data_IF_426647486496
#
_entry.id   IF_426647486496
#
_cell.length_a   1.000
_cell.length_b   1.000
_cell.length_c   1.000
_cell.angle_alpha   90.00
_cell.angle_beta   90.00
_cell.angle_gamma   90.00
#
_symmetry.space_group_name_H-M   'P 1'
#
loop_
_entity.id
_entity.type
_entity.pdbx_description
1 polymer ?
#
# COMPACT_ATOMS: atom_id res chain seq x y z
N UNK A 1 -18.68 -5.99 5.51
CA UNK A 1 -17.23 -5.33 5.40
C UNK A 1 -16.56 -5.94 6.71
N UNK A 2 -15.32 -6.70 6.02
CA UNK A 2 -14.55 -7.47 7.55
C UNK A 2 -13.77 -6.29 7.92
N UNK A 3 -13.50 -5.24 8.58
CA UNK A 3 -12.86 -4.15 9.26
C UNK A 3 -11.54 -5.12 9.60
N UNK A 4 -12.04 -5.78 11.31
CA UNK A 4 -11.14 -6.58 11.37
C UNK A 4 -9.95 -7.42 10.61
N UNK A 5 -10.51 -8.09 9.61
CA UNK A 5 -9.66 -8.38 8.25
C UNK A 5 -8.44 -7.02 7.70
N UNK A 6 -9.11 -6.14 7.57
CA UNK A 6 -8.36 -5.02 6.65
C UNK A 6 -7.06 -4.36 7.85
N UNK A 7 -7.77 -4.46 8.99
CA UNK A 7 -6.87 -3.76 10.01
C UNK A 7 -5.57 -4.71 10.42
N UNK A 8 -5.89 -6.18 10.16
CA UNK A 8 -4.69 -7.30 10.43
C UNK A 8 -3.87 -7.19 8.79
N UNK A 9 -4.78 -7.11 7.66
CA UNK A 9 -4.22 -7.02 6.36
C UNK A 9 -3.25 -6.12 6.11
N UNK A 10 -3.84 -4.34 6.80
CA UNK A 10 -2.76 -3.11 6.99
C UNK A 10 -1.71 -3.37 7.42
N UNK A 11 -1.59 -4.51 8.25
CA UNK A 11 0.27 -3.92 9.06
C UNK A 11 0.95 -4.86 8.09
N UNK A 12 0.73 -5.09 6.86
CA UNK A 12 1.50 -5.42 5.78
C UNK A 12 2.07 -4.47 5.66
N UNK A 13 0.88 -3.35 5.21
CA UNK A 13 1.52 -1.95 4.58
C UNK A 13 2.59 -1.13 5.84
N UNK A 14 2.02 -1.57 7.17
CA UNK A 14 2.68 -0.67 8.02
C UNK A 14 4.29 -1.52 7.79
N UNK A 15 4.21 -2.98 7.72
CA UNK A 15 5.84 -3.46 7.60
C UNK A 15 6.37 -2.95 6.22
N UNK A 16 5.73 -3.13 5.29
CA UNK A 16 6.40 -2.12 4.28
C UNK A 16 7.13 -1.04 4.19
N UNK A 17 6.17 -0.12 4.82
CA UNK A 17 6.30 1.18 4.93
C UNK A 17 8.01 1.37 5.83
N UNK A 18 8.01 0.76 6.63
CA UNK A 18 9.07 0.55 7.29
C UNK A 18 10.38 0.08 6.65
N UNK A 19 10.08 -1.00 6.72
CA UNK A 19 11.07 -1.64 5.37
C UNK A 19 11.81 -0.72 3.99
N UNK A 20 10.66 0.17 3.55
CA UNK A 20 11.33 0.86 2.46
C UNK A 20 11.69 2.14 3.10
N UNK A 21 11.89 2.68 4.17
CA UNK A 21 12.48 3.69 4.79
C UNK A 21 14.09 3.19 4.90
N UNK A 22 14.04 1.94 5.52
CA UNK A 22 15.72 1.72 6.02
C UNK A 22 16.34 0.23 4.81
N UNK A 23 15.46 -0.28 4.48
CA UNK A 23 16.11 -1.52 3.95
C UNK A 23 15.89 -1.61 2.42
N UNK A 24 14.79 -1.32 1.74
CA UNK A 24 14.21 -1.43 0.58
C UNK A 24 14.72 0.01 -0.05
N UNK A 25 15.37 -0.28 -1.31
CA UNK A 25 15.58 0.66 -2.38
C UNK A 25 15.08 0.75 -3.64
N UNK A 26 14.79 1.81 -3.55
CA UNK A 26 13.73 2.55 -4.81
C UNK A 26 13.37 1.82 -5.96
N UNK A 27 14.34 0.83 -6.51
CA UNK A 27 14.48 0.48 -7.63
C UNK A 27 13.62 -1.43 -7.92
N UNK A 28 13.69 -1.28 -6.48
CA UNK A 28 12.86 -2.64 -5.99
C UNK A 28 12.10 -2.44 -5.57
N UNK A 29 11.50 -1.49 -5.42
CA UNK A 29 10.29 -1.47 -4.30
C UNK A 29 8.78 -2.10 -4.75
N UNK A 30 8.60 -2.27 -6.21
CA UNK A 30 7.80 -3.22 -6.81
C UNK A 30 7.53 -4.07 -6.63
N UNK A 31 8.54 -4.79 -6.58
CA UNK A 31 8.77 -6.59 -6.83
C UNK A 31 8.33 -6.70 -5.50
N UNK A 32 8.94 -6.28 -4.40
CA UNK A 32 8.69 -6.93 -2.83
C UNK A 32 6.74 -6.31 -2.48
N UNK A 33 6.11 -5.37 -3.01
CA UNK A 33 4.99 -4.94 -3.23
C UNK A 33 3.72 -6.50 -3.19
N UNK A 34 4.39 -6.36 -4.72
CA UNK A 34 3.79 -7.57 -5.59
C UNK A 34 3.29 -8.99 -4.75
N UNK A 35 3.77 -9.26 -3.99
CA UNK A 35 3.65 -10.47 -3.33
C UNK A 35 2.97 -10.45 -2.33
N UNK A 36 2.84 -9.09 -1.72
CA UNK A 36 1.61 -8.98 -0.60
C UNK A 36 0.88 -8.31 -1.07
N UNK A 37 0.79 -8.01 -2.00
CA UNK A 37 -0.79 -7.87 -2.72
C UNK A 37 -1.50 -9.06 -3.35
N UNK A 38 -0.72 -10.03 -3.86
CA UNK A 38 -1.40 -11.70 -3.86
C UNK A 38 -1.91 -11.86 -2.66
N UNK A 39 -0.92 -11.82 -1.75
CA UNK A 39 -1.18 -12.46 -0.22
C UNK A 39 -2.59 -11.94 0.18
N UNK A 40 -2.74 -10.56 -0.26
CA UNK A 40 -3.99 -9.95 0.92
C UNK A 40 -4.94 -9.90 -0.04
N UNK A 41 -5.20 -10.08 -1.46
CA UNK A 41 -5.77 -10.20 -2.13
C UNK A 41 -6.40 -11.69 -2.16
N UNK A 42 -5.81 -12.89 -1.87
CA UNK A 42 -5.78 -14.14 -2.16
C UNK A 42 -6.80 -14.19 -0.32
N UNK A 43 -6.26 -14.04 0.36
CA UNK A 43 -6.71 -13.88 2.19
C UNK A 43 -8.23 -13.14 1.89
N UNK A 44 -8.11 -12.40 1.05
CA UNK A 44 -9.32 -11.22 1.06
C UNK A 44 -10.51 -12.27 0.15
N UNK A 45 -10.11 -12.96 -0.91
CA UNK A 45 -10.84 -13.85 -1.22
C UNK A 45 -11.42 -14.70 -0.43
N UNK A 46 -10.39 -15.42 -0.22
CA UNK A 46 -11.00 -16.29 0.98
C UNK A 46 -11.89 -16.39 2.00
N UNK A 47 -11.41 -15.15 2.97
CA UNK A 47 -12.30 -14.77 3.83
C UNK A 47 -13.74 -13.95 3.40
N UNK A 48 -13.91 -13.61 2.47
CA UNK A 48 -15.19 -12.76 2.48
C UNK A 48 -15.92 -13.50 0.83
N UNK A 49 -17.06 -13.28 0.81
CA UNK A 49 -17.75 -13.92 0.00
C UNK A 49 -18.52 -12.88 -0.82
N UNK A 50 -18.48 -11.55 -0.11
CA UNK A 50 -19.24 -10.15 -0.89
C UNK A 50 -18.30 -9.37 -0.65
N UNK A 51 -18.13 -7.77 -1.85
CA UNK A 51 -17.35 -6.42 -1.62
C UNK A 51 -16.10 -6.85 -1.60
N UNK A 52 -15.53 -7.94 -2.20
CA UNK A 52 -14.03 -8.13 -2.36
C UNK A 52 -12.87 -7.00 -3.02
N UNK A 53 -13.64 -6.62 -4.18
CA UNK A 53 -13.42 -5.06 -4.67
C UNK A 53 -12.63 -4.17 -3.36
N UNK A 54 -14.15 -3.95 -3.25
CA UNK A 54 -14.02 -2.77 -1.84
C UNK A 54 -13.56 -2.98 -0.55
N UNK A 55 -13.19 -4.49 -0.28
CA UNK A 55 -12.10 -4.39 0.95
C UNK A 55 -10.12 -4.19 0.51
N UNK A 56 -10.25 -4.63 -1.49
CA UNK A 56 -8.90 -4.44 -1.85
C UNK A 56 -9.12 -2.50 -2.33
N UNK A 57 -10.55 -1.69 -2.50
CA UNK A 57 -9.98 -0.81 -2.57
C UNK A 57 -9.43 0.12 -0.65
N UNK A 58 -10.32 -0.09 0.41
CA UNK A 58 -9.68 0.33 1.71
C UNK A 58 -8.77 -0.06 1.88
N UNK A 59 -8.24 -1.44 1.69
CA UNK A 59 -6.80 -1.95 2.14
C UNK A 59 -5.92 -1.31 1.25
N UNK A 60 -6.05 -0.80 -0.10
CA UNK A 60 -4.84 0.20 -0.70
C UNK A 60 -4.90 1.33 0.21
N UNK A 61 -5.98 1.92 0.28
CA UNK A 61 -6.34 3.34 1.06
C UNK A 61 -5.76 3.30 2.66
N UNK A 62 -5.67 2.49 3.42
CA UNK A 62 -5.26 1.90 4.89
C UNK A 62 -4.00 2.07 4.76
N UNK A 63 -3.22 0.92 3.82
CA UNK A 63 -1.86 0.87 3.76
C UNK A 63 -0.95 2.06 3.17
N UNK A 64 -1.72 3.31 2.12
CA UNK A 64 -0.88 4.67 2.15
C UNK A 64 -1.03 5.35 3.16
N UNK A 65 -2.26 5.37 4.04
CA UNK A 65 -1.83 6.26 4.80
C UNK A 65 -0.40 5.71 6.03
N UNK A 66 -0.43 4.08 6.31
CA UNK A 66 0.64 4.40 6.90
C UNK A 66 1.95 4.27 6.25
N UNK A 67 2.05 3.92 4.86
CA UNK A 67 3.60 4.64 4.39
C UNK A 67 3.59 6.01 4.47
N UNK A 68 2.53 7.02 3.87
CA UNK A 68 2.76 8.27 4.29
C UNK A 68 3.22 8.63 5.57
N UNK A 69 2.35 7.82 6.59
CA UNK A 69 3.22 8.47 7.85
C UNK A 69 4.33 7.85 8.14
N UNK A 70 4.81 7.11 7.59
CA UNK A 70 6.04 6.50 8.36
C UNK A 70 7.24 6.96 7.54
N UNK A 71 6.87 7.44 6.20
CA UNK A 71 7.83 8.30 5.07
C UNK A 71 7.99 9.39 5.78
N UNK A 72 6.72 10.13 6.06
CA UNK A 72 6.85 11.98 6.53
C UNK A 72 7.72 12.09 7.86
N UNK A 73 7.37 10.84 8.93
CA UNK A 73 7.60 10.96 10.34
C UNK A 73 9.29 11.11 9.84
N UNK A 74 9.62 9.94 9.24
CA UNK A 74 10.86 8.99 8.95
C UNK A 74 11.67 9.57 7.91
N UNK A 75 11.40 11.10 7.68
CA UNK A 75 11.34 11.75 5.97
C UNK A 75 12.99 12.08 5.80
N UNK A 76 13.71 12.42 7.04
CA UNK A 76 15.83 12.52 6.54
C UNK A 76 15.79 10.67 6.15
N UNK A 77 15.51 10.05 6.84
CA UNK A 77 15.83 9.09 6.58
C UNK A 77 15.65 8.00 5.68
N UNK A 78 14.55 8.61 5.00
CA UNK A 78 13.91 8.30 3.82
C UNK A 78 14.46 8.50 2.80
N UNK A 79 14.81 10.01 2.53
CA UNK A 79 15.41 10.59 1.35
C UNK A 79 16.69 10.36 1.37
N UNK A 80 17.85 10.22 2.31
CA UNK A 80 18.75 9.74 2.65
C UNK A 80 19.45 8.66 1.84
N UNK A 81 18.18 7.53 1.85
CA UNK A 81 18.37 6.38 1.23
C UNK A 81 17.68 6.19 -0.14
N UNK A 82 17.09 6.81 -0.51
CA UNK A 82 16.03 7.43 -1.56
C UNK A 82 16.74 8.58 -2.80
N UNK A 83 17.64 8.67 -3.31
CA UNK A 83 18.06 10.10 -4.19
C UNK A 83 17.29 10.21 -5.36
N UNK A 84 16.42 9.37 -6.22
CA UNK A 84 15.60 9.15 -7.15
C UNK A 84 14.57 9.98 -6.48
N UNK A 85 14.03 9.55 -5.48
CA UNK A 85 12.65 10.41 -4.75
C UNK A 85 13.04 11.78 -4.53
N UNK A 86 14.25 11.95 -4.08
CA UNK A 86 15.08 13.42 -3.86
C UNK A 86 14.49 14.07 -4.80
N UNK A 87 15.32 13.58 -6.15
CA UNK A 87 15.10 14.67 -7.19
C UNK A 87 14.19 14.86 -7.80
N UNK A 88 12.99 13.73 -7.36
CA UNK A 88 11.49 13.87 -8.03
C UNK A 88 11.19 15.21 -7.35
N UNK A 89 10.97 14.80 -5.98
CA UNK A 89 10.55 15.83 -5.25
C UNK A 89 10.75 17.06 -5.55
N UNK A 90 12.21 17.36 -6.08
CA UNK A 90 12.49 18.90 -5.92
C UNK A 90 11.85 19.39 -7.77
N UNK A 91 11.23 18.34 -8.61
CA UNK A 91 10.57 18.91 -9.49
C UNK A 91 9.39 19.26 -9.48
N UNK A 92 8.70 18.90 -8.46
CA UNK A 92 7.22 18.92 -8.23
C UNK A 92 6.44 20.14 -7.27
N UNK A 93 5.58 20.03 -8.05
CA UNK A 93 4.46 21.58 -7.83
C UNK A 93 5.31 21.79 -5.85
N UNK A 94 5.36 22.63 -5.50
CA UNK A 94 5.88 22.28 -3.97
C UNK A 94 7.26 22.27 -3.81
N UNK A 95 8.32 22.37 -3.93
CA UNK A 95 9.78 21.74 -3.54
C UNK A 95 10.16 22.05 -2.53
N UNK A 96 9.54 23.44 -1.76
CA UNK A 96 9.88 23.68 -0.66
C UNK A 96 8.97 22.68 0.58
N UNK A 97 7.93 22.10 0.34
CA UNK A 97 7.45 21.36 1.02
C UNK A 97 7.04 20.20 0.78
N UNK A 98 7.92 18.94 0.59
CA UNK A 98 8.29 17.66 0.19
C UNK A 98 7.05 16.34 0.96
N UNK A 99 7.28 17.27 2.18
CA UNK A 99 6.39 16.29 3.22
C UNK A 99 4.31 16.35 3.03
N UNK A 100 4.19 17.60 2.56
CA UNK A 100 2.76 17.64 1.68
C UNK A 100 3.03 17.37 0.34
N UNK A 101 3.81 17.14 -0.37
CA UNK A 101 3.58 16.70 -1.82
C UNK A 101 3.50 15.17 -1.42
N UNK A 102 4.08 14.36 0.05
CA UNK A 102 3.63 12.90 0.39
C UNK A 102 2.58 12.60 0.72
N UNK A 103 1.55 13.67 1.29
CA UNK A 103 0.57 13.74 2.12
C UNK A 103 -0.61 13.37 0.89
N UNK A 104 -0.40 14.42 0.03
CA UNK A 104 -1.24 14.76 -1.33
C UNK A 104 -1.27 13.39 -2.08
N UNK A 105 -0.04 13.16 -2.80
CA UNK A 105 0.22 11.90 -3.44
C UNK A 105 -0.23 10.24 -2.51
N UNK A 106 0.45 10.21 -1.76
CA UNK A 106 -0.29 8.99 -0.90
C UNK A 106 -1.47 8.44 -0.94
N UNK A 107 -2.76 9.70 -1.10
CA UNK A 107 -4.10 8.24 -1.45
C UNK A 107 -4.22 8.52 -2.44
N UNK A 108 -3.48 9.25 -3.34
CA UNK A 108 -3.63 9.04 -4.67
C UNK A 108 -2.93 7.29 -5.02
N UNK A 109 -2.14 7.03 -5.00
CA UNK A 109 -1.47 6.17 -5.27
C UNK A 109 -1.67 4.85 -4.07
N UNK A 110 -2.34 4.92 -2.94
CA UNK A 110 -3.38 4.04 -1.90
C UNK A 110 -4.65 3.80 -3.00
N UNK A 111 -5.24 4.49 -3.54
CA UNK A 111 -6.05 4.24 -4.55
C UNK A 111 -5.93 3.17 -5.60
N UNK A 112 -5.01 3.70 -6.37
CA UNK A 112 -3.85 2.34 -7.40
C UNK A 112 -4.42 1.13 -6.74
N UNK A 113 -3.39 1.16 -5.48
CA UNK A 113 -3.01 0.13 -4.81
C UNK A 113 -4.30 -0.87 -5.00
N UNK A 114 -5.25 -0.37 -4.29
CA UNK A 114 -6.44 -0.42 -3.96
C UNK A 114 -7.25 -1.41 -4.81
N UNK A 115 -7.05 -0.83 -6.03
CA UNK A 115 -7.88 -1.29 -7.24
C UNK A 115 -7.52 -2.64 -7.93
N UNK A 116 -5.51 -2.41 -7.79
CA UNK A 116 -5.11 -3.83 -7.97
C UNK A 116 -5.58 -5.06 -7.35
N UNK A 117 -5.44 -4.67 -5.69
CA UNK A 117 -5.18 -5.86 -4.99
C UNK A 117 -7.02 -5.77 -4.88
N UNK A 118 -7.85 -4.71 -5.44
CA UNK A 118 -9.42 -5.60 -4.79
C UNK A 118 -9.53 -6.40 -6.36
N UNK A 119 -9.11 -5.97 -7.88
CA UNK A 119 -9.09 -6.99 -9.42
C UNK A 119 -8.53 -8.21 -8.84
N UNK A 120 -7.66 -8.42 -7.77
CA UNK A 120 -6.49 -9.49 -7.69
C UNK A 120 -7.65 -10.04 -6.89
N UNK A 121 -8.47 -9.91 -6.08
CA UNK A 121 -8.97 -10.59 -4.75
C UNK A 121 -10.78 -11.15 -6.00
N UNK A 122 -10.86 -10.41 -6.55
CA UNK A 122 -12.24 -10.68 -7.87
C UNK A 122 -11.61 -11.42 -8.29
N UNK A 123 -10.19 -11.90 -9.19
CA UNK A 123 -9.77 -12.52 -9.47
C UNK A 123 -9.07 -14.59 -8.88
N UNK A 124 -8.50 -13.99 -7.80
CA UNK A 124 -8.96 -15.30 -7.03
C UNK A 124 -9.61 -16.04 -6.39
N UNK A 125 -11.10 -15.23 -6.03
CA UNK A 125 -12.07 -15.40 -5.95
C UNK A 125 -13.34 -16.63 -6.88
N UNK A 126 -12.14 -16.46 -8.31
CA UNK A 126 -13.03 -17.59 -9.16
C UNK A 126 -12.80 -18.89 -8.98
N UNK A 127 -11.17 -18.82 -7.91
CA UNK A 127 -10.03 -20.03 -7.70
C UNK A 127 -10.18 -20.23 -6.50
N UNK A 128 -11.46 -20.14 -5.82
CA UNK A 128 -11.17 -20.08 -4.50
C UNK A 128 -12.48 -19.83 -3.55
N UNK A 129 -13.01 -20.78 -3.19
CA UNK A 129 -14.42 -21.00 -2.02
C UNK A 129 -14.10 -20.41 -0.77
N UNK A 130 -15.17 -19.52 -0.67
CA UNK A 130 -14.91 -18.70 0.66
C UNK A 130 -15.49 -19.74 2.15
N UNK A 131 -14.55 -19.13 2.70
CA UNK A 131 -15.03 -19.80 4.26
C UNK A 131 -16.07 -19.76 4.79
N UNK A 132 -17.09 -20.49 5.05
CA UNK A 132 -17.99 -20.44 5.75
C UNK A 132 -18.29 -19.56 7.02
N UNK A 133 -18.61 -18.36 7.40
CA UNK A 133 -18.35 -17.51 8.52
C UNK A 133 -19.45 -18.16 9.26
#
# INVERSE_FOLDING_TARGET
>A
MKIKLLLLLSLFGLGMAVATVYLIPSDSDPVFWLPVFIICAVVIARETAAKRFLHGLVLGLLNSFWITIAHILLFDQYIANHIREAEMLSMMPYPDSPRLMMLITGPVIGLFSGIVIGLFALVASRFLTPRKS
#
